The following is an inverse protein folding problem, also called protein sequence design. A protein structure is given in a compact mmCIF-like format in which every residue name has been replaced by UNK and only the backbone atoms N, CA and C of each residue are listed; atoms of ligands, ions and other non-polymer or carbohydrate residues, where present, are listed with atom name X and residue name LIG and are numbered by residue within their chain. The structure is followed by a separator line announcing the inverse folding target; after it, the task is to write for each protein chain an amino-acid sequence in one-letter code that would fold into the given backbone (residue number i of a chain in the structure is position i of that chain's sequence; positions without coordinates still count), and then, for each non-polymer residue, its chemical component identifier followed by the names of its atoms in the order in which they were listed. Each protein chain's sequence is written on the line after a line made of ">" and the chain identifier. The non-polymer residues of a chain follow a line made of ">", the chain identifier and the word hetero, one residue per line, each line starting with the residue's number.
data_IF_851512922589
#
_entry.id   IF_851512922589
#
_cell.length_a   1.000
_cell.length_b   1.000
_cell.length_c   1.000
_cell.angle_alpha   90.00
_cell.angle_beta   90.00
_cell.angle_gamma   90.00
#
_symmetry.space_group_name_H-M   'P 1'
#
loop_
_entity.id
_entity.type
_entity.pdbx_description
1 polymer ?
#
# COMPACT_ATOMS: atom_id res chain seq x y z
N UNK A 1 -24.51 -44.21 -9.27
CA UNK A 1 -24.13 -43.12 -9.84
C UNK A 1 -23.11 -42.68 -8.76
N UNK A 2 -21.40 -42.40 -9.35
CA UNK A 2 -20.44 -42.10 -8.66
C UNK A 2 -20.92 -40.35 -7.90
N UNK A 3 -21.19 -40.26 -6.93
CA UNK A 3 -21.01 -39.15 -5.86
C UNK A 3 -19.46 -38.56 -6.16
N UNK A 4 -19.65 -37.69 -7.35
CA UNK A 4 -18.25 -37.03 -7.22
C UNK A 4 -18.29 -36.17 -6.49
N UNK A 5 -16.87 -36.37 -5.86
CA UNK A 5 -16.28 -35.65 -4.48
C UNK A 5 -16.06 -34.00 -4.73
N UNK A 6 -16.64 -33.46 -4.07
CA UNK A 6 -16.68 -32.20 -4.18
C UNK A 6 -15.32 -30.92 -4.48
N UNK A 7 -15.46 -30.95 -5.65
CA UNK A 7 -14.17 -29.94 -6.14
C UNK A 7 -13.72 -28.79 -5.66
N UNK A 8 -14.45 -27.85 -4.74
CA UNK A 8 -13.91 -26.83 -4.22
C UNK A 8 -14.42 -26.94 -2.49
N UNK A 9 -13.94 -25.99 -1.64
CA UNK A 9 -13.82 -26.14 -0.40
C UNK A 9 -14.35 -24.67 -0.05
N UNK A 10 -15.03 -24.14 1.05
CA UNK A 10 -15.18 -23.04 1.55
C UNK A 10 -14.94 -21.48 0.80
N UNK A 11 -13.67 -21.51 0.67
CA UNK A 11 -12.70 -20.02 0.69
C UNK A 11 -13.39 -20.19 -1.35
N UNK A 12 -13.57 -20.99 -1.79
CA UNK A 12 -14.11 -20.90 -3.26
C UNK A 12 -15.75 -20.57 -3.22
N UNK A 13 -16.17 -21.26 -2.22
CA UNK A 13 -17.63 -20.95 -2.39
C UNK A 13 -17.95 -19.57 -2.19
N UNK A 14 -16.86 -18.76 -1.15
CA UNK A 14 -17.24 -17.60 -0.39
C UNK A 14 -17.22 -16.77 -1.85
N UNK A 15 -15.96 -16.86 -2.75
CA UNK A 15 -14.91 -16.33 -3.87
C UNK A 15 -16.47 -16.38 -5.01
N UNK A 16 -16.72 -17.68 -5.20
CA UNK A 16 -17.72 -17.93 -6.33
C UNK A 16 -18.74 -17.39 -6.44
N UNK A 17 -19.91 -17.20 -4.78
CA UNK A 17 -20.98 -16.78 -4.93
C UNK A 17 -20.75 -15.04 -4.54
N UNK A 18 -19.66 -15.00 -4.13
CA UNK A 18 -19.58 -13.01 -4.06
C UNK A 18 -19.63 -12.90 -5.45
N UNK A 19 -19.20 -13.51 -6.78
CA UNK A 19 -18.82 -12.95 -8.08
C UNK A 19 -20.46 -13.22 -8.57
N UNK A 20 -21.07 -14.08 -7.82
CA UNK A 20 -22.44 -14.45 -8.41
C UNK A 20 -23.06 -13.46 -8.17
N UNK A 21 -23.70 -12.67 -6.89
CA UNK A 21 -24.19 -11.75 -6.18
C UNK A 21 -23.70 -10.45 -6.71
N UNK A 22 -22.91 -10.15 -6.75
CA UNK A 22 -22.03 -9.01 -7.78
C UNK A 22 -22.77 -8.93 -9.54
N UNK A 23 -22.83 -10.26 -10.09
CA UNK A 23 -23.48 -9.89 -10.80
C UNK A 23 -24.89 -9.88 -11.23
N UNK A 24 -25.72 -10.63 -10.14
CA UNK A 24 -26.96 -10.11 -9.59
C UNK A 24 -27.63 -8.85 -9.63
N UNK A 25 -26.59 -8.18 -8.86
CA UNK A 25 -26.76 -6.46 -8.49
C UNK A 25 -26.39 -5.77 -9.78
N UNK A 26 -25.27 -6.14 -10.91
CA UNK A 26 -24.85 -5.52 -12.24
C UNK A 26 -24.36 -6.02 -12.87
N UNK A 27 -24.84 -5.23 -14.01
CA UNK A 27 -24.20 -6.06 -15.42
C UNK A 27 -22.62 -5.43 -15.74
N UNK A 28 -21.97 -4.64 -14.73
CA UNK A 28 -20.28 -4.14 -14.37
C UNK A 28 -19.52 -5.15 -14.38
N UNK A 29 -18.50 -5.00 -15.19
CA UNK A 29 -17.53 -5.97 -15.56
C UNK A 29 -16.79 -5.80 -14.19
N UNK A 30 -16.59 -6.96 -13.05
CA UNK A 30 -15.58 -7.56 -11.92
C UNK A 30 -13.63 -7.24 -12.54
N UNK A 31 -13.35 -6.29 -11.95
CA UNK A 31 -12.39 -6.23 -12.07
C UNK A 31 -11.22 -7.43 -10.92
N UNK A 32 -10.20 -7.38 -11.37
CA UNK A 32 -9.00 -8.59 -10.38
C UNK A 32 -9.24 -7.94 -9.23
N UNK A 33 -8.58 -6.43 -8.88
CA UNK A 33 -8.43 -5.46 -7.65
C UNK A 33 -9.53 -5.79 -7.08
N UNK A 34 -11.05 -5.38 -7.16
CA UNK A 34 -12.06 -5.53 -6.85
C UNK A 34 -12.68 -6.67 -6.37
N UNK A 35 -12.69 -7.60 -7.02
CA UNK A 35 -12.96 -8.98 -6.60
C UNK A 35 -12.13 -9.46 -5.31
N UNK A 36 -10.80 -9.91 -5.63
CA UNK A 36 -10.13 -10.01 -4.32
C UNK A 36 -9.64 -9.34 -2.92
N UNK A 37 -10.28 -7.87 -3.31
CA UNK A 37 -10.68 -7.05 -2.08
C UNK A 37 -11.92 -7.31 -1.03
N UNK A 38 -12.92 -7.42 -2.27
CA UNK A 38 -14.21 -7.91 -1.75
C UNK A 38 -14.33 -9.24 -0.89
N UNK A 39 -13.33 -10.45 -1.26
CA UNK A 39 -13.53 -11.86 -0.87
C UNK A 39 -12.59 -11.33 0.26
N UNK A 40 -11.62 -10.73 0.70
CA UNK A 40 -11.12 -9.86 2.08
C UNK A 40 -12.31 -9.62 2.70
N UNK A 41 -13.20 -8.48 2.45
CA UNK A 41 -13.91 -7.55 2.98
C UNK A 41 -15.12 -8.86 3.68
N UNK A 42 -15.40 -9.72 2.80
CA UNK A 42 -16.64 -10.99 3.02
C UNK A 42 -15.93 -11.63 4.64
N UNK A 43 -14.46 -11.70 4.09
CA UNK A 43 -13.90 -13.28 4.92
C UNK A 43 -13.66 -12.10 6.56
N UNK A 44 -13.08 -10.90 6.60
CA UNK A 44 -12.93 -10.03 8.01
C UNK A 44 -14.64 -10.00 8.49
N UNK A 45 -15.46 -9.93 7.17
CA UNK A 45 -16.91 -10.02 8.10
C UNK A 45 -17.38 -11.38 8.70
N UNK A 46 -16.52 -12.19 8.20
CA UNK A 46 -17.25 -13.69 8.93
C UNK A 46 -16.40 -13.71 10.44
N UNK A 47 -15.19 -13.24 10.12
CA UNK A 47 -14.15 -13.44 11.24
C UNK A 47 -14.28 -12.98 12.75
N UNK A 48 -14.69 -11.47 11.96
CA UNK A 48 -15.03 -10.13 13.31
C UNK A 48 -16.50 -10.71 14.03
N UNK A 49 -17.32 -11.06 12.74
CA UNK A 49 -18.38 -10.95 13.35
C UNK A 49 -19.18 -12.49 13.97
N UNK A 50 -18.49 -13.50 13.47
CA UNK A 50 -19.16 -14.83 13.27
C UNK A 50 -18.07 -15.75 14.07
N UNK A 51 -16.78 -14.97 14.39
CA UNK A 51 -15.09 -16.16 14.65
C UNK A 51 -15.20 -17.15 13.89
N UNK A 52 -15.59 -17.39 12.24
CA UNK A 52 -15.89 -17.93 11.77
C UNK A 52 -14.93 -17.90 10.49
N UNK A 53 -13.77 -18.79 10.04
CA UNK A 53 -12.65 -18.70 9.08
C UNK A 53 -13.22 -19.88 8.54
N UNK A 54 -12.70 -19.24 7.12
CA UNK A 54 -13.23 -20.42 5.83
C UNK A 54 -11.63 -21.09 5.25
N UNK A 55 -10.77 -20.42 6.31
CA UNK A 55 -9.24 -20.49 5.15
C UNK A 55 -8.93 -19.75 4.16
N UNK A 56 -9.76 -18.36 4.06
CA UNK A 56 -9.32 -17.49 2.90
C UNK A 56 -7.69 -17.21 3.11
N UNK A 57 -6.94 -17.62 1.96
CA UNK A 57 -5.50 -17.30 2.08
C UNK A 57 -5.31 -15.60 1.58
N UNK A 58 -5.15 -14.78 2.26
CA UNK A 58 -4.84 -13.28 2.41
C UNK A 58 -3.49 -13.01 3.08
N UNK A 59 -3.53 -11.57 2.23
CA UNK A 59 -2.23 -10.93 2.83
C UNK A 59 -2.16 -9.29 2.69
N UNK A 60 -1.76 -8.44 3.34
CA UNK A 60 -1.54 -7.21 3.18
C UNK A 60 -0.54 -6.85 2.39
N UNK A 61 -0.88 -6.10 0.36
CA UNK A 61 -0.19 -5.88 0.21
C UNK A 61 -0.39 -4.11 -0.54
N UNK A 62 0.71 -3.54 -0.55
CA UNK A 62 0.45 -2.51 -1.08
C UNK A 62 -0.55 -0.90 -0.96
N UNK A 63 -1.91 -1.41 -1.07
CA UNK A 63 -2.97 -1.12 -1.30
C UNK A 63 -4.12 -1.13 -0.45
N UNK A 64 -3.59 -2.25 0.71
CA UNK A 64 -4.49 -2.96 1.60
C UNK A 64 -4.65 -4.70 1.43
N UNK A 65 -5.46 -5.38 1.94
CA UNK A 65 -5.25 -6.29 1.80
C UNK A 65 -6.29 -7.36 0.42
N UNK A 66 -5.78 -8.18 -0.18
CA UNK A 66 -5.70 -8.97 -1.08
C UNK A 66 -5.34 -10.35 -0.44
N UNK A 67 -6.69 -11.30 -1.20
CA UNK A 67 -6.93 -12.57 -1.46
C UNK A 67 -5.92 -13.15 -2.18
N UNK A 68 -4.69 -14.35 -1.91
CA UNK A 68 -4.43 -15.10 -2.84
C UNK A 68 -4.33 -15.72 -3.58
N UNK A 69 -5.22 -14.94 -4.84
CA UNK A 69 -5.39 -15.82 -5.98
C UNK A 69 -4.71 -17.44 -6.44
N UNK A 70 -2.94 -17.36 -6.37
CA UNK A 70 -2.81 -18.81 -6.73
C UNK A 70 -3.34 -19.95 -5.77
N UNK A 71 -3.66 -19.42 -4.50
CA UNK A 71 -4.37 -20.70 -3.64
C UNK A 71 -5.59 -20.98 -3.58
N UNK A 72 -5.99 -20.27 -4.56
CA UNK A 72 -7.37 -20.71 -5.29
C UNK A 72 -6.88 -22.00 -6.40
N UNK A 73 -8.18 -22.91 -6.58
CA UNK A 73 -8.38 -23.44 -7.71
C UNK A 73 -8.28 -22.98 -9.02
N UNK A 74 -8.85 -21.54 -8.96
CA UNK A 74 -9.20 -20.94 -10.28
C UNK A 74 -10.80 -21.43 -10.99
N UNK A 75 -10.91 -22.81 -10.70
CA UNK A 75 -11.49 -23.09 -11.81
C UNK A 75 -13.26 -22.77 -11.38
N UNK A 76 -13.57 -21.72 -10.46
CA UNK A 76 -14.75 -21.66 -9.81
C UNK A 76 -15.13 -20.18 -10.68
N UNK A 77 -14.51 -19.55 -11.68
CA UNK A 77 -14.31 -18.54 -12.28
C UNK A 77 -14.33 -18.61 -13.70
N UNK A 78 -14.38 -18.06 -14.66
CA UNK A 78 -13.97 -17.19 -15.99
C UNK A 78 -12.82 -15.78 -16.44
N UNK A 79 -11.86 -15.57 -16.48
CA UNK A 79 -11.53 -14.89 -16.30
C UNK A 79 -11.06 -13.75 -17.46
N UNK A 80 -11.74 -13.62 -18.74
CA UNK A 80 -11.29 -13.39 -19.96
C UNK A 80 -11.06 -11.86 -19.95
N UNK A 81 -10.18 -11.48 -21.29
CA UNK A 81 -10.18 -10.04 -20.67
C UNK A 81 -11.27 -9.09 -21.03
N UNK A 82 -10.94 -8.04 -20.31
CA UNK A 82 -11.72 -6.84 -20.09
C UNK A 82 -11.95 -6.30 -21.30
N UNK A 83 -13.19 -6.02 -21.61
CA UNK A 83 -13.58 -4.48 -22.89
C UNK A 83 -13.28 -3.24 -22.02
N UNK A 84 -12.39 -2.52 -22.56
CA UNK A 84 -11.99 -1.15 -22.37
C UNK A 84 -11.33 -0.64 -21.69
N UNK A 85 -10.05 -1.67 -21.07
CA UNK A 85 -9.10 -1.70 -20.09
C UNK A 85 -8.33 -2.63 -20.32
N UNK A 86 -6.69 -2.68 -19.80
CA UNK A 86 -6.45 -3.58 -19.53
C UNK A 86 -6.52 -4.56 -18.41
N UNK A 87 -6.24 -5.67 -18.29
CA UNK A 87 -6.55 -6.50 -17.76
C UNK A 87 -7.68 -7.41 -18.01
N UNK A 88 -8.10 -8.08 -16.93
CA UNK A 88 -9.55 -9.46 -16.95
C UNK A 88 -10.24 -8.97 -16.19
N UNK A 89 -11.66 -9.37 -16.76
CA UNK A 89 -13.11 -9.45 -15.74
C UNK A 89 -13.09 -10.69 -15.23
N UNK A 90 -13.63 -10.86 -14.11
CA UNK A 90 -13.98 -11.74 -13.39
C UNK A 90 -15.24 -12.37 -13.59
N UNK A 91 -16.10 -13.57 -13.85
CA UNK A 91 -17.53 -14.15 -14.13
C UNK A 91 -17.70 -15.26 -13.58
N UNK A 92 -18.64 -15.55 -12.51
CA UNK A 92 -18.41 -16.63 -12.19
C UNK A 92 -19.15 -17.98 -13.23
N UNK A 93 -18.82 -19.09 -12.90
CA UNK A 93 -18.78 -20.12 -13.97
C UNK A 93 -20.37 -20.71 -13.35
N UNK A 94 -21.70 -21.56 -13.78
CA UNK A 94 -21.89 -22.11 -13.28
C UNK A 94 -22.26 -23.16 -12.68
N UNK A 95 -22.36 -23.12 -11.60
CA UNK A 95 -22.02 -24.20 -10.58
C UNK A 95 -22.88 -24.47 -9.94
N UNK A 96 -23.26 -25.83 -9.12
CA UNK A 96 -24.44 -26.29 -8.20
C UNK A 96 -23.61 -26.36 -7.26
N UNK A 97 -24.74 -25.87 -5.59
CA UNK A 97 -24.00 -25.93 -4.81
C UNK A 97 -23.71 -27.05 -4.01
N UNK A 98 -23.71 -28.43 -4.57
CA UNK A 98 -22.97 -29.50 -4.49
C UNK A 98 -21.57 -29.61 -4.92
N UNK A 99 -21.23 -28.49 -5.96
CA UNK A 99 -19.79 -29.09 -5.73
C UNK A 99 -18.33 -28.21 -5.20
N UNK A 100 -19.08 -28.22 -3.77
CA UNK A 100 -18.31 -27.47 -2.93
C UNK A 100 -18.57 -28.18 -1.69
N UNK A 101 -17.76 -28.30 -0.64
CA UNK A 101 -17.17 -29.06 0.43
C UNK A 101 -17.78 -27.46 1.29
N UNK A 102 -18.97 -27.52 1.59
CA UNK A 102 -19.26 -26.97 3.17
C UNK A 102 -20.13 -26.98 3.53
N UNK A 103 -19.94 -27.18 4.71
CA UNK A 103 -20.83 -27.23 6.13
C UNK A 103 -21.89 -26.40 5.86
N UNK A 104 -22.67 -26.78 6.63
CA UNK A 104 -24.47 -26.42 6.73
C UNK A 104 -24.52 -24.75 7.75
N UNK A 105 -23.81 -24.76 8.55
CA UNK A 105 -23.06 -23.63 9.25
C UNK A 105 -22.58 -22.58 8.06
N UNK A 106 -21.23 -22.90 7.38
CA UNK A 106 -20.59 -22.26 6.58
C UNK A 106 -21.30 -21.73 5.75
N UNK A 107 -22.25 -22.47 5.35
CA UNK A 107 -23.17 -22.09 4.15
C UNK A 107 -24.08 -21.11 4.43
N UNK A 108 -24.68 -20.96 5.35
CA UNK A 108 -25.72 -19.94 6.03
C UNK A 108 -24.50 -18.76 6.18
N UNK A 109 -23.68 -18.76 7.04
CA UNK A 109 -22.62 -17.70 7.27
C UNK A 109 -22.55 -16.79 6.01
N UNK A 110 -21.39 -17.71 5.37
CA UNK A 110 -20.91 -16.81 3.98
C UNK A 110 -21.50 -16.30 3.01
N UNK A 111 -23.05 -17.03 3.23
CA UNK A 111 -24.09 -16.42 2.45
C UNK A 111 -24.34 -14.98 2.93
N UNK A 112 -24.71 -14.62 4.71
CA UNK A 112 -24.82 -13.87 4.87
C UNK A 112 -23.74 -12.75 4.92
N UNK A 113 -22.77 -13.33 5.08
CA UNK A 113 -21.46 -11.90 4.73
C UNK A 113 -21.38 -11.46 3.77
N UNK A 114 -21.20 -12.93 2.38
CA UNK A 114 -21.53 -12.18 1.14
C UNK A 114 -22.29 -10.92 0.77
N UNK A 115 -23.62 -11.30 0.82
CA UNK A 115 -25.02 -10.24 0.86
C UNK A 115 -24.35 -9.01 1.45
N UNK A 116 -23.99 -9.24 2.41
CA UNK A 116 -23.67 -7.55 2.82
C UNK A 116 -22.57 -7.02 2.44
N UNK A 117 -21.47 -7.67 2.17
CA UNK A 117 -20.53 -7.45 1.66
C UNK A 117 -20.92 -6.71 0.10
N UNK A 118 -21.79 -7.23 -0.98
CA UNK A 118 -22.41 -6.44 -2.00
C UNK A 118 -23.48 -5.49 -1.59
N UNK A 119 -23.83 -5.74 -0.53
CA UNK A 119 -24.64 -4.24 -0.32
C UNK A 119 -24.46 -3.40 0.24
N UNK A 120 -23.19 -3.27 0.82
CA UNK A 120 -22.50 -2.29 0.71
C UNK A 120 -21.10 -1.80 -0.11
N UNK A 121 -20.52 -2.57 -0.57
CA UNK A 121 -19.45 -2.33 -1.47
C UNK A 121 -19.37 -2.81 -2.90
N UNK A 122 -20.63 -3.28 -3.40
CA UNK A 122 -21.03 -4.05 -4.93
C UNK A 122 -20.91 -2.79 -5.60
N UNK A 123 -21.21 -1.58 -5.77
CA UNK A 123 -21.53 -0.53 -6.28
C UNK A 123 -20.32 0.87 -6.19
N UNK A 124 -19.74 0.06 -4.94
CA UNK A 124 -18.56 1.03 -4.96
C UNK A 124 -17.39 0.49 -6.17
N UNK A 125 -16.37 1.65 -6.06
CA UNK A 125 -15.20 1.62 -7.02
C UNK A 125 -13.87 0.95 -6.16
N UNK A 126 -13.06 0.72 -6.92
CA UNK A 126 -11.58 0.15 -6.12
C UNK A 126 -11.27 0.89 -5.10
N UNK A 127 -11.23 2.58 -5.48
CA UNK A 127 -10.21 3.39 -4.11
C UNK A 127 -11.05 2.87 -3.39
N UNK A 128 -12.85 3.30 -2.93
CA UNK A 128 -13.76 3.47 -1.89
C UNK A 128 -13.35 2.04 -1.12
N UNK A 129 -12.85 0.41 -1.65
CA UNK A 129 -12.93 -0.28 -1.00
C UNK A 129 -11.50 -0.17 -0.03
N UNK A 130 -10.35 0.19 -1.17
CA UNK A 130 -9.20 0.24 -0.53
C UNK A 130 -9.17 1.55 0.73
N UNK A 131 -9.84 2.27 0.70
CA UNK A 131 -9.98 3.57 1.69
C UNK A 131 -10.56 2.51 3.29
N UNK A 132 -11.51 2.05 2.50
CA UNK A 132 -12.44 1.34 3.77
C UNK A 132 -11.66 0.17 4.25
N UNK A 133 -10.59 -0.37 3.53
CA UNK A 133 -9.39 -1.56 4.24
C UNK A 133 -8.65 -0.92 4.93
N UNK A 134 -7.96 0.01 4.68
CA UNK A 134 -7.29 1.31 5.22
C UNK A 134 -8.02 1.67 6.61
N UNK A 135 -9.11 2.17 6.78
CA UNK A 135 -9.65 2.60 7.72
C UNK A 135 -9.65 1.73 9.66
N UNK A 136 -10.44 0.39 8.34
CA UNK A 136 -11.14 -0.43 9.71
C UNK A 136 -9.95 -1.95 9.61
N UNK A 137 -8.72 -1.63 8.63
CA UNK A 137 -8.52 -3.15 8.75
C UNK A 137 -6.61 -3.06 9.17
N UNK A 138 -6.44 -1.77 8.63
CA UNK A 138 -4.50 -1.52 8.90
C UNK A 138 -4.21 -2.24 10.24
N UNK A 139 -2.97 -2.93 10.15
CA UNK A 139 -2.74 -3.65 10.71
C UNK A 139 -1.60 -3.32 12.30
N UNK A 140 -1.43 -2.12 11.25
CA UNK A 140 -0.62 -1.39 12.38
C UNK A 140 -0.85 0.37 11.79
N UNK A 141 -0.46 1.08 13.42
CA UNK A 141 -0.07 2.67 12.52
C UNK A 141 0.74 2.93 11.83
N UNK A 142 1.67 2.19 11.93
CA UNK A 142 2.59 2.43 10.31
C UNK A 142 1.79 2.26 9.05
N UNK A 143 0.66 1.46 9.05
CA UNK A 143 0.17 1.24 7.63
C UNK A 143 -0.51 2.19 7.57
N UNK A 144 -1.28 3.04 8.75
CA UNK A 144 -2.47 3.84 8.20
C UNK A 144 -1.21 5.08 7.96
N UNK A 145 -0.13 5.39 8.84
CA UNK A 145 0.61 6.70 8.34
C UNK A 145 1.37 6.89 7.12
N UNK A 146 1.80 5.68 6.43
CA UNK A 146 2.30 5.52 5.08
C UNK A 146 0.87 5.89 3.89
N UNK A 147 -0.38 5.45 4.30
CA UNK A 147 -1.72 5.76 3.25
C UNK A 147 -1.92 6.95 3.55
N UNK A 148 -1.82 8.11 4.74
CA UNK A 148 -2.17 9.18 4.66
C UNK A 148 -1.22 9.73 3.92
N UNK A 149 0.40 9.36 3.86
CA UNK A 149 1.12 10.44 3.38
C UNK A 149 0.94 10.54 1.70
N UNK A 150 0.54 8.97 1.39
CA UNK A 150 0.73 8.49 -0.24
C UNK A 150 -0.75 9.66 -0.28
N UNK A 151 -1.62 9.68 0.07
CA UNK A 151 -2.92 10.29 -0.03
C UNK A 151 -2.66 11.81 -0.55
N UNK A 152 -1.72 12.34 0.55
CA UNK A 152 -1.13 13.64 0.70
C UNK A 152 -0.62 14.68 -0.16
N UNK A 153 0.78 13.07 -1.03
CA UNK A 153 1.28 13.65 -1.55
C UNK A 153 0.73 13.79 -2.82
N UNK A 154 -0.22 13.18 -3.39
CA UNK A 154 -1.53 12.84 -4.64
C UNK A 154 -2.48 13.90 -4.55
N UNK A 155 -2.59 14.64 -3.38
CA UNK A 155 -3.77 15.80 -3.77
C UNK A 155 -2.47 17.13 -3.58
N UNK A 156 -1.81 16.84 -3.09
CA UNK A 156 -0.83 18.35 -3.42
C UNK A 156 -0.13 17.97 -4.82
N UNK A 157 -0.13 16.92 -5.81
CA UNK A 157 0.92 17.50 -6.60
C UNK A 157 -0.37 17.54 -7.76
N UNK A 158 -1.70 17.10 -7.68
CA UNK A 158 -3.39 17.52 -8.26
C UNK A 158 -3.45 19.17 -8.60
N UNK A 159 -3.08 19.96 -7.65
CA UNK A 159 -2.99 21.49 -7.70
C UNK A 159 -4.04 21.56 -7.33
N UNK A 160 -4.60 20.92 -6.15
CA UNK A 160 -5.47 21.02 -5.20
C UNK A 160 -5.12 21.73 -3.80
N UNK A 161 -4.97 23.18 -4.37
CA UNK A 161 -4.97 24.51 -3.31
C UNK A 161 -6.02 24.20 -2.01
N UNK A 162 -6.81 23.10 -2.01
CA UNK A 162 -7.86 23.18 -0.93
C UNK A 162 -6.94 22.62 0.14
N UNK A 163 -6.15 23.42 0.75
CA UNK A 163 -5.67 23.20 2.35
C UNK A 163 -6.71 22.24 3.23
N UNK A 164 -6.63 21.01 3.39
CA UNK A 164 -6.40 20.99 4.71
C UNK A 164 -7.02 21.49 5.84
N UNK A 165 -8.78 22.17 5.46
CA UNK A 165 -9.61 23.21 6.11
C UNK A 165 -10.21 21.48 6.89
N UNK A 166 -10.19 20.46 7.00
CA UNK A 166 -10.38 19.55 7.69
C UNK A 166 -9.79 18.90 8.75
N UNK A 167 -8.82 19.04 8.93
CA UNK A 167 -8.32 18.33 10.17
C UNK A 167 -7.64 19.53 11.04
N UNK A 168 -8.55 20.50 11.44
CA UNK A 168 -8.80 21.62 12.78
C UNK A 168 -9.89 21.22 13.61
N UNK A 169 -10.15 20.07 13.68
CA UNK A 169 -11.17 19.70 15.15
C UNK A 169 -10.45 21.06 16.06
N UNK A 170 -10.51 22.03 16.65
CA UNK A 170 -10.29 22.92 17.66
C UNK A 170 -9.61 24.28 16.85
N UNK A 171 -10.59 25.22 16.82
CA UNK A 171 -10.29 26.74 16.01
C UNK A 171 -9.44 27.32 16.98
N UNK A 172 -7.83 27.41 16.34
CA UNK A 172 -6.90 28.36 16.73
C UNK A 172 -6.41 28.96 15.63
N UNK A 173 -6.42 30.19 15.21
CA UNK A 173 -5.55 30.90 14.32
C UNK A 173 -4.16 30.46 14.42
N UNK A 174 -3.71 28.79 13.48
CA UNK A 174 -2.44 28.99 13.50
C UNK A 174 -1.94 28.63 12.16
N UNK A 175 -0.93 29.49 11.97
CA UNK A 175 -0.12 29.59 10.84
C UNK A 175 -0.39 28.39 9.73
N UNK A 176 -0.61 28.84 8.73
CA UNK A 176 -0.60 28.21 7.43
C UNK A 176 0.87 27.66 7.12
N UNK A 177 0.86 25.98 8.06
CA UNK A 177 1.76 25.10 7.50
C UNK A 177 2.42 25.33 6.18
N UNK A 178 3.54 25.28 5.73
CA UNK A 178 4.07 25.06 4.36
C UNK A 178 3.64 23.62 4.15
N UNK A 179 3.29 23.04 3.02
CA UNK A 179 2.86 21.94 2.18
C UNK A 179 4.53 20.94 2.91
N UNK A 180 5.64 21.25 2.98
CA UNK A 180 6.79 21.31 3.41
C UNK A 180 6.96 20.84 4.72
N UNK A 181 6.54 21.57 5.47
CA UNK A 181 6.82 21.59 6.90
C UNK A 181 5.99 20.07 7.46
N UNK A 182 4.38 19.61 6.82
CA UNK A 182 3.46 19.18 6.93
C UNK A 182 3.96 18.04 6.79
N UNK A 183 4.77 17.64 5.39
CA UNK A 183 4.89 16.79 4.82
C UNK A 183 6.39 16.07 6.09
N UNK A 184 7.00 17.09 6.58
CA UNK A 184 8.00 16.69 7.68
C UNK A 184 7.59 16.47 8.94
N UNK A 185 6.45 16.77 9.17
CA UNK A 185 5.86 16.09 10.63
C UNK A 185 5.29 14.84 10.32
N UNK A 186 4.41 14.77 9.00
CA UNK A 186 4.27 13.42 8.54
C UNK A 186 5.44 11.96 8.36
N UNK A 187 6.42 12.31 7.90
CA UNK A 187 7.46 11.63 8.24
C UNK A 187 8.38 11.47 9.41
N UNK A 188 7.95 12.68 10.27
CA UNK A 188 8.27 12.14 11.94
C UNK A 188 7.16 11.57 12.38
N UNK A 189 5.65 10.72 12.17
CA UNK A 189 5.06 10.51 12.97
C UNK A 189 5.14 9.20 12.42
N UNK A 190 4.98 9.00 10.79
CA UNK A 190 5.54 7.58 10.36
C UNK A 190 7.23 7.21 10.97
N UNK A 191 8.24 7.85 11.50
CA UNK A 191 9.25 7.19 12.00
C UNK A 191 8.55 6.34 13.61
N UNK A 192 7.67 7.93 14.39
CA UNK A 192 7.54 7.59 15.80
C UNK A 192 6.51 6.09 15.11
N UNK A 193 5.77 5.69 14.51
CA UNK A 193 5.12 4.48 14.39
C UNK A 193 5.41 3.41 14.05
N UNK A 194 6.96 3.61 13.13
CA UNK A 194 7.47 1.88 13.10
C UNK A 194 7.60 0.70 13.92
N UNK A 195 7.13 -0.27 13.46
CA UNK A 195 6.70 -1.46 14.40
C UNK A 195 8.46 -0.95 15.39
N UNK A 196 8.86 -1.37 16.56
CA UNK A 196 10.28 -1.44 16.85
C UNK A 196 10.38 -3.48 17.21
N UNK A 197 11.95 -3.65 16.65
CA UNK A 197 11.59 -4.46 17.40
C UNK A 197 11.25 -6.04 16.89
N UNK A 198 10.15 -6.32 16.00
CA UNK A 198 9.33 -7.05 15.40
C UNK A 198 10.49 -7.92 13.93
N UNK A 199 10.28 -8.99 14.09
CA UNK A 199 10.48 -10.34 12.92
C UNK A 199 11.28 -9.44 11.87
N UNK A 200 10.63 -9.04 10.62
CA UNK A 200 10.80 -8.51 9.44
C UNK A 200 10.69 -7.11 9.09
N UNK A 201 10.41 -6.27 10.57
CA UNK A 201 10.45 -5.21 10.15
C UNK A 201 11.81 -4.78 10.78
N UNK A 202 12.24 -5.11 11.53
CA UNK A 202 13.37 -5.24 12.62
C UNK A 202 14.84 -5.19 11.24
N UNK A 203 14.75 -6.24 10.58
CA UNK A 203 15.39 -6.19 9.00
C UNK A 203 15.54 -5.06 7.79
N UNK A 204 14.42 -4.35 8.08
CA UNK A 204 14.00 -3.31 6.63
C UNK A 204 14.13 -1.91 7.57
N UNK A 205 14.17 -1.85 9.10
CA UNK A 205 14.42 -0.43 9.62
C UNK A 205 15.63 0.65 9.07
N UNK A 206 16.66 -0.22 9.33
CA UNK A 206 18.04 0.57 8.92
C UNK A 206 17.37 0.86 6.74
N UNK A 207 16.83 0.50 6.14
CA UNK A 207 16.61 0.75 5.03
C UNK A 207 15.22 1.88 5.12
N UNK A 208 15.00 1.75 5.62
CA UNK A 208 13.63 2.91 6.01
C UNK A 208 13.88 3.97 6.71
N UNK A 209 15.06 4.10 7.62
CA UNK A 209 15.70 5.29 7.90
C UNK A 209 16.52 5.97 7.10
N UNK A 210 16.85 5.08 5.95
CA UNK A 210 18.05 5.66 4.92
C UNK A 210 16.76 6.07 3.89
N UNK A 211 15.57 5.49 3.67
CA UNK A 211 14.51 6.00 2.77
C UNK A 211 13.76 7.70 3.39
N UNK A 212 13.72 7.55 4.42
CA UNK A 212 13.37 8.48 5.38
C UNK A 212 14.92 10.16 4.96
N UNK A 213 15.96 9.62 5.29
CA UNK A 213 17.07 11.13 5.04
C UNK A 213 16.99 11.14 3.93
N UNK A 214 16.57 10.44 3.06
CA UNK A 214 16.97 10.66 1.60
C UNK A 214 15.24 11.31 1.03
N UNK A 215 14.25 11.21 1.66
CA UNK A 215 12.95 12.01 1.12
C UNK A 215 13.42 13.64 1.83
N UNK A 216 13.94 13.67 3.12
CA UNK A 216 13.96 15.22 3.78
C UNK A 216 15.05 15.71 2.82
N UNK A 217 16.11 14.86 2.55
CA UNK A 217 17.01 15.50 1.50
C UNK A 217 16.20 15.87 0.02
N UNK A 218 15.45 15.25 -0.90
CA UNK A 218 14.51 16.18 -1.46
C UNK A 218 13.89 16.85 -1.02
N UNK A 219 13.31 16.46 -0.11
CA UNK A 219 12.40 18.19 0.45
C UNK A 219 13.39 19.68 0.35
N UNK A 220 14.57 19.48 1.28
CA UNK A 220 15.81 20.77 1.24
C UNK A 220 16.07 21.37 -0.10
N UNK A 221 15.99 19.81 -1.25
CA UNK A 221 16.19 20.63 -2.35
C UNK A 221 15.35 20.89 -3.79
N UNK A 222 13.67 21.07 -2.58
CA UNK A 222 12.49 21.29 -3.33
C UNK A 222 11.99 20.13 -4.49
N UNK A 223 12.88 19.01 -4.23
CA UNK A 223 12.15 18.10 -5.39
C UNK A 223 11.05 18.20 -5.72
N UNK A 224 10.14 18.26 -6.49
CA UNK A 224 8.70 17.66 -6.84
C UNK A 224 7.91 16.96 -6.31
N UNK A 225 6.97 16.70 -5.73
CA UNK A 225 5.77 16.01 -4.49
C UNK A 225 5.61 14.68 -5.58
N UNK A 226 5.66 14.82 -6.97
CA UNK A 226 5.56 13.75 -7.59
C UNK A 226 6.16 12.75 -7.64
N UNK A 227 7.29 13.38 -7.57
CA UNK A 227 8.84 12.39 -7.34
C UNK A 227 8.60 11.92 -6.33
N UNK A 228 8.71 12.45 -5.23
CA UNK A 228 8.43 12.39 -3.93
C UNK A 228 7.42 10.99 -3.63
N UNK A 229 6.53 11.17 -3.98
CA UNK A 229 4.91 10.50 -4.35
C UNK A 229 6.00 9.06 -4.83
N UNK A 230 6.45 8.83 -6.40
CA UNK A 230 6.70 7.67 -6.70
C UNK A 230 7.68 6.83 -6.03
N UNK A 231 8.57 7.87 -5.50
CA UNK A 231 9.89 6.89 -4.37
C UNK A 231 9.15 6.38 -3.18
N UNK A 232 7.79 7.31 -2.30
CA UNK A 232 7.24 6.46 -1.76
C UNK A 232 6.63 5.26 -1.72
N UNK A 233 6.29 5.20 -3.27
CA UNK A 233 5.37 4.17 -3.75
C UNK A 233 6.47 2.83 -3.76
N UNK A 234 7.65 3.04 -4.38
CA UNK A 234 9.01 2.07 -4.67
C UNK A 234 9.32 1.34 -2.76
N UNK A 235 9.10 2.46 -1.78
CA UNK A 235 8.91 2.01 -1.09
C UNK A 235 8.22 1.19 -0.07
N UNK A 236 6.66 1.27 -0.50
CA UNK A 236 5.63 0.65 0.09
C UNK A 236 5.74 -0.51 -0.80
N UNK A 237 6.10 -0.55 -1.94
CA UNK A 237 6.21 -2.21 -2.88
C UNK A 237 7.10 -2.68 -1.96
N UNK A 238 8.15 -2.09 -2.03
CA UNK A 238 9.25 -3.12 -1.20
C UNK A 238 8.95 -3.38 0.35
N UNK A 239 8.62 -2.65 1.01
CA UNK A 239 8.06 -2.97 2.26
C UNK A 239 6.90 -3.81 2.40
N UNK A 240 6.09 -3.89 1.61
CA UNK A 240 4.84 -5.02 1.07
C UNK A 240 5.49 -6.46 0.56
N UNK A 241 6.34 -6.68 -0.07
CA UNK A 241 7.21 -7.93 -0.39
C UNK A 241 8.10 -8.62 0.45
N UNK A 242 8.73 -7.65 1.31
CA UNK A 242 9.74 -8.05 2.38
C UNK A 242 9.09 -8.14 3.48
N UNK A 243 8.57 -7.47 3.69
CA UNK A 243 7.41 -7.31 5.34
C UNK A 243 6.49 -7.49 5.27
N UNK A 244 5.23 -6.82 4.87
CA UNK A 244 3.59 -7.24 5.13
C UNK A 244 3.43 -8.24 4.73
N UNK A 245 3.25 -8.76 3.54
CA UNK A 245 2.74 -9.96 3.11
C UNK A 245 3.10 -11.23 3.89
N UNK A 246 4.47 -11.25 4.61
CA UNK A 246 4.73 -12.14 5.59
C UNK A 246 4.14 -11.97 7.15
N UNK A 247 4.17 -10.72 7.48
CA UNK A 247 4.01 -10.85 8.67
C UNK A 247 2.23 -10.86 9.27
N UNK A 248 1.57 -9.48 8.17
CA UNK A 248 0.11 -9.60 8.10
C UNK A 248 -0.33 -10.93 6.70
N UNK A 249 -0.26 -12.08 7.04
CA UNK A 249 -0.23 -12.93 6.19
C UNK A 249 -1.75 -13.83 6.91
N UNK A 250 -2.50 -14.65 6.46
CA UNK A 250 -3.30 -16.02 6.51
C UNK A 250 -3.42 -16.93 5.54
N UNK A 251 -3.38 -18.07 6.09
CA UNK A 251 -3.44 -19.30 5.04
C UNK A 251 -2.72 -19.37 4.24
N UNK A 252 -1.88 -18.83 4.00
CA UNK A 252 -0.36 -19.30 2.79
C UNK A 252 0.06 -20.24 2.61
N UNK A 253 0.47 -21.03 1.78
CA UNK A 253 0.76 -22.67 1.51
C UNK A 253 2.23 -22.45 2.17
N UNK A 254 3.24 -23.47 2.93
CA UNK A 254 4.92 -23.18 2.49
C UNK A 254 5.56 -23.04 1.46
N UNK A 255 4.93 -23.73 0.28
CA UNK A 255 5.93 -23.36 -1.07
C UNK A 255 5.14 -21.84 -1.56
N UNK A 256 4.33 -21.33 -1.20
CA UNK A 256 4.14 -20.13 -1.60
C UNK A 256 4.64 -18.62 -0.87
N UNK A 257 4.95 -19.29 0.24
CA UNK A 257 5.57 -18.48 1.28
C UNK A 257 7.36 -18.67 0.98
N UNK A 258 7.63 -20.13 0.39
CA UNK A 258 8.74 -19.98 -0.49
C UNK A 258 9.23 -19.27 -1.30
N UNK A 259 8.72 -19.09 -2.46
CA UNK A 259 8.72 -18.14 -3.50
C UNK A 259 7.78 -16.58 -3.02
N UNK A 260 7.89 -16.18 -2.09
CA UNK A 260 8.06 -14.64 -1.96
C UNK A 260 8.97 -14.73 -1.19
N UNK A 261 10.18 -15.53 -0.36
CA UNK A 261 11.44 -15.40 0.48
C UNK A 261 12.18 -15.30 -0.95
N UNK A 262 12.00 -16.04 -2.05
CA UNK A 262 13.05 -15.43 -2.83
C UNK A 262 13.46 -14.38 -3.56
N UNK A 263 11.67 -14.13 -3.83
CA UNK A 263 11.31 -12.69 -3.87
C UNK A 263 11.92 -11.53 -3.31
N UNK A 264 11.70 -11.78 -2.25
CA UNK A 264 11.85 -10.86 -0.69
C UNK A 264 13.48 -10.51 -1.02
N UNK A 265 14.44 -11.07 -1.09
CA UNK A 265 15.61 -11.24 -1.19
C UNK A 265 16.17 -9.93 -2.48
N UNK A 266 15.12 -10.14 -3.62
CA UNK A 266 15.89 -9.52 -5.18
C UNK A 266 14.60 -7.91 -4.67
N UNK A 267 14.20 -7.98 -4.25
CA UNK A 267 13.16 -6.49 -4.23
C UNK A 267 13.65 -5.77 -2.91
N UNK A 268 14.21 -6.62 -2.16
CA UNK A 268 14.83 -5.86 -1.42
C UNK A 268 16.51 -5.10 -1.65
N UNK A 269 17.29 -6.04 -2.62
CA UNK A 269 18.06 -5.68 -3.00
C UNK A 269 17.90 -3.96 -4.33
N UNK A 270 17.02 -4.59 -5.01
CA UNK A 270 17.11 -3.65 -5.88
C UNK A 270 16.28 -2.00 -5.27
N UNK A 271 15.38 -2.17 -4.24
CA UNK A 271 15.66 -0.99 -3.29
C UNK A 271 16.93 -0.42 -2.56
N UNK A 272 17.44 -1.17 -2.02
CA UNK A 272 18.48 -0.99 -1.42
C UNK A 272 19.58 -0.22 -2.39
N UNK A 273 19.42 -0.21 -3.93
CA UNK A 273 20.40 0.22 -4.96
C UNK A 273 19.65 1.41 -5.39
N UNK A 274 18.23 1.58 -5.37
CA UNK A 274 17.42 2.86 -5.38
C UNK A 274 17.49 3.40 -4.91
N UNK A 275 17.49 3.78 -3.72
CA UNK A 275 17.79 4.54 -2.30
C UNK A 275 19.07 5.40 -2.33
N UNK A 276 20.33 4.20 -2.46
CA UNK A 276 21.55 4.55 -2.53
C UNK A 276 22.20 5.51 -3.57
N UNK A 277 21.28 5.20 -5.34
CA UNK A 277 21.31 5.76 -6.56
C UNK A 277 21.10 7.33 -6.36
N UNK A 278 19.63 7.18 -5.75
CA UNK A 278 18.66 8.49 -5.94
C UNK A 278 19.43 9.14 -4.67
N UNK A 279 19.87 8.64 -3.79
CA UNK A 279 20.62 9.69 -2.85
C UNK A 279 22.32 10.23 -3.42
N UNK A 280 22.62 9.75 -4.35
CA UNK A 280 24.04 10.05 -4.85
C UNK A 280 23.78 11.16 -5.51
N UNK A 281 22.65 11.09 -6.42
CA UNK A 281 22.22 11.70 -7.36
C UNK A 281 22.11 13.28 -6.99
N UNK A 282 21.33 13.23 -5.29
CA UNK A 282 21.04 14.26 -4.42
C UNK A 282 22.20 14.77 -3.74
N UNK A 283 23.12 14.38 -3.60
CA UNK A 283 24.25 14.69 -2.85
C UNK A 283 25.14 15.33 -3.73
N UNK A 284 25.35 14.90 -5.37
CA UNK A 284 26.37 15.57 -6.57
C UNK A 284 25.56 16.78 -6.68
N UNK A 285 24.48 16.79 -6.88
CA UNK A 285 23.58 18.27 -7.26
C UNK A 285 23.78 18.96 -6.40
N UNK A 286 23.93 19.06 -4.43
CA UNK A 286 23.99 19.68 -3.62
C UNK A 286 25.41 20.56 -3.81
N UNK A 287 26.72 19.11 -4.31
CA UNK A 287 28.12 20.04 -4.68
C UNK A 287 28.36 20.82 -5.43
N UNK A 288 27.05 20.78 -6.79
CA UNK A 288 27.43 21.44 -7.88
C UNK A 288 26.34 23.20 -6.97
N UNK A 289 25.14 22.78 -6.22
CA UNK A 289 24.81 24.04 -5.76
C UNK A 289 25.64 25.16 -4.88
N UNK A 290 26.41 25.80 -5.28
CA UNK A 290 26.94 26.85 -4.72
C UNK A 290 27.03 27.37 -3.71
N UNK A 291 27.12 27.09 -2.70
CA UNK A 291 27.18 27.36 -0.97
C UNK A 291 28.83 27.37 -0.44
N UNK A 292 29.65 26.51 -0.77
CA UNK A 292 31.04 26.69 -0.34
C UNK A 292 32.43 26.94 -1.49
N UNK A 293 31.49 27.29 -2.79
CA UNK A 293 32.04 28.07 -3.67
C UNK A 293 31.90 29.57 -3.36
N UNK A 294 30.95 30.32 -2.77
CA UNK A 294 30.49 31.43 -2.33
C UNK A 294 31.24 31.71 -1.52
N UNK A 295 31.04 30.72 -0.07
CA UNK A 295 31.75 31.27 1.22
C UNK A 295 33.48 30.94 0.53
N UNK A 296 34.23 29.97 -0.17
CA UNK A 296 35.45 30.56 -0.52
C UNK A 296 35.84 31.80 -1.14
N UNK A 297 35.20 32.37 -2.02
CA UNK A 297 35.23 33.57 -2.38
C UNK A 297 35.13 34.45 -1.81
N UNK A 298 33.99 34.44 -1.13
CA UNK A 298 33.37 35.68 0.15
C UNK A 298 34.95 35.32 1.08
N UNK A 299 35.83 34.92 1.22
CA UNK A 299 37.03 34.57 2.32
C UNK A 299 38.08 35.19 1.79
N UNK A 300 38.29 34.79 0.36
CA UNK A 300 39.36 34.86 -0.57
C UNK A 300 39.09 36.84 -0.55
N UNK A 301 37.71 37.25 -0.98
CA UNK A 301 38.15 38.53 -1.43
C UNK A 301 38.00 39.04 0.23
N UNK A 302 37.78 38.96 1.22
CA UNK A 302 37.82 39.39 2.55
C UNK A 302 39.86 39.80 2.94
N UNK A 303 40.19 38.49 2.60
CA UNK A 303 41.89 38.09 3.01
C UNK A 303 42.54 39.33 1.99
N UNK A 304 41.94 39.17 0.70
CA UNK A 304 42.64 39.95 -0.03
C UNK A 304 42.69 41.73 -0.25
N UNK A 305 41.20 42.08 0.64
CA UNK A 305 41.28 43.15 0.98
C UNK A 305 41.80 43.29 2.27
N UNK A 306 41.98 43.10 3.19
CA UNK A 306 42.77 43.21 4.71
C UNK A 306 44.38 43.13 4.32
N UNK A 307 44.91 42.33 3.00
CA UNK A 307 46.36 42.49 2.77
C UNK A 307 46.70 43.72 1.94
N UNK A 308 45.44 44.42 0.90
CA UNK A 308 45.47 45.82 0.53
C UNK A 308 46.09 46.81 1.76
N UNK A 309 45.12 46.27 2.49
CA UNK A 309 44.56 47.97 3.65
C UNK A 309 46.42 47.67 5.00
N UNK A 310 47.13 46.73 4.56
CA UNK A 310 48.23 46.32 5.41
C UNK A 310 49.53 46.92 4.89
N UNK A 311 49.56 47.20 3.17
CA UNK A 311 50.25 47.49 2.57
C UNK A 311 50.12 48.98 1.79
N UNK A 312 49.00 49.67 2.47
CA UNK A 312 48.72 51.14 2.37
C UNK A 312 49.34 51.76 3.32
N UNK A 313 49.58 51.75 4.77
CA UNK A 313 50.37 51.52 5.55
C UNK A 313 51.66 52.31 5.17
#
# INVERSE_FOLDING_TARGET
>A
MSEEEPEFGEPEFLGWHLLRELKNQSDDQISRSKFLKLCCVADRKLLETHEYDVGLARYWYMYGELTNEHEFSGRFYNAPQAMGWDGQQYIPKSLDIEAFDVSKEGFELITDSVEWTVREFGRENVEAIKQHQYEEHAESGFIQEYSELRWLLSTIDLGSQQRLENFTEGGTEKTVESNEEYLRQKLDTMVGAYPENEGRHEEMKALYLRWDDTVRLMLDQSVQYSRIAEFLDDFIFALSRVVLRFDYSQHISDSRLADWEEDAADVKSDFTNNVRETRRELLGNRSRSTELDGVSRAYSRTIEEQIERLRSH
#
